data_IF_227356301585
#
_entry.id   IF_227356301585
#
_cell.length_a   1.000
_cell.length_b   1.000
_cell.length_c   1.000
_cell.angle_alpha   90.00
_cell.angle_beta   90.00
_cell.angle_gamma   90.00
#
_symmetry.space_group_name_H-M   'P 1'
#
loop_
_entity.id
_entity.type
_entity.pdbx_description
1 polymer ?
#
# COMPACT_ATOMS: atom_id res chain seq x y z
N UNK A 1 -9.81 17.53 3.46
CA UNK A 1 -8.71 17.33 4.08
C UNK A 1 -8.43 15.79 3.79
N UNK A 2 -7.42 15.68 3.39
CA UNK A 2 -7.29 14.04 3.34
C UNK A 2 -6.44 13.28 4.78
N UNK A 3 -7.09 12.29 4.92
CA UNK A 3 -6.81 11.60 6.01
C UNK A 3 -6.14 10.30 5.39
N UNK A 4 -4.91 10.19 5.72
CA UNK A 4 -3.90 8.57 5.36
C UNK A 4 -3.82 8.04 6.31
N UNK A 5 -4.03 7.17 7.09
CA UNK A 5 -3.26 6.27 8.27
C UNK A 5 -1.68 6.31 7.80
N UNK A 6 -1.35 5.68 9.15
CA UNK A 6 0.42 5.43 8.75
C UNK A 6 0.42 4.22 8.10
N UNK A 7 -0.12 3.41 8.17
CA UNK A 7 0.21 2.18 7.27
C UNK A 7 -0.34 2.47 5.71
N UNK A 8 -1.57 3.03 5.61
CA UNK A 8 -1.90 3.05 4.30
C UNK A 8 -0.63 4.27 3.38
N UNK A 9 0.26 5.20 4.52
CA UNK A 9 1.05 5.90 4.10
C UNK A 9 2.34 5.09 3.47
N UNK A 10 2.37 3.95 4.51
CA UNK A 10 3.73 3.21 4.11
C UNK A 10 3.41 2.55 2.78
N UNK A 11 2.14 2.18 2.69
CA UNK A 11 1.79 1.59 1.00
C UNK A 11 2.65 2.71 -0.13
N UNK A 12 1.93 4.11 0.38
CA UNK A 12 2.39 4.78 -0.56
C UNK A 12 3.50 4.99 -1.23
N UNK A 13 4.26 5.42 -0.24
CA UNK A 13 5.44 5.67 0.09
C UNK A 13 6.37 4.41 -1.10
N UNK A 14 5.94 2.96 -0.59
CA UNK A 14 6.24 1.94 -1.60
C UNK A 14 6.30 2.06 -2.96
N UNK A 15 4.90 2.61 -3.66
CA UNK A 15 4.52 2.89 -4.81
C UNK A 15 5.46 3.87 -5.25
N UNK A 16 5.68 5.03 -4.56
CA UNK A 16 6.18 6.45 -5.24
C UNK A 16 7.57 5.78 -5.27
N UNK A 17 8.50 5.17 -4.48
CA UNK A 17 9.59 4.65 -4.49
C UNK A 17 10.02 4.04 -6.15
N UNK A 18 8.73 3.15 -6.10
CA UNK A 18 8.64 2.26 -7.13
C UNK A 18 8.96 2.78 -8.56
N UNK A 19 7.70 3.98 -8.47
CA UNK A 19 7.16 4.28 -9.33
C UNK A 19 5.60 3.48 -9.92
N UNK A 20 5.94 2.64 -10.10
CA UNK A 20 5.38 1.10 -11.05
C UNK A 20 5.18 0.05 -9.75
N UNK A 21 4.14 -0.24 -9.88
CA UNK A 21 4.37 -1.66 -8.78
C UNK A 21 2.98 -2.48 -8.89
N UNK A 22 3.01 -3.69 -9.09
CA UNK A 22 2.07 -4.65 -8.77
C UNK A 22 1.50 -4.87 -7.22
N UNK A 23 0.41 -5.34 -6.85
CA UNK A 23 -0.04 -5.61 -5.94
C UNK A 23 0.63 -6.39 -5.29
N UNK A 24 1.11 -7.76 -6.30
CA UNK A 24 1.73 -8.76 -5.42
C UNK A 24 2.99 -7.99 -5.07
N UNK A 25 4.18 -6.94 -5.74
CA UNK A 25 5.34 -6.89 -5.53
C UNK A 25 5.02 -5.84 -4.40
N UNK A 26 4.11 -5.08 -4.00
CA UNK A 26 3.72 -3.91 -2.70
C UNK A 26 3.57 -5.20 -1.62
N UNK A 27 2.94 -6.12 -1.77
CA UNK A 27 2.63 -7.24 -0.41
C UNK A 27 3.68 -7.61 -0.45
N UNK A 28 4.72 -8.15 -1.24
CA UNK A 28 6.05 -8.99 -0.74
C UNK A 28 6.95 -7.87 -0.02
N UNK A 29 6.81 -6.58 -0.49
CA UNK A 29 7.98 -5.82 -0.26
C UNK A 29 7.39 -5.51 1.37
N UNK A 30 5.93 -5.29 1.92
CA UNK A 30 5.28 -4.63 2.70
C UNK A 30 5.55 -5.85 3.59
N UNK A 31 5.44 -6.69 3.50
CA UNK A 31 5.36 -7.95 3.93
C UNK A 31 6.74 -8.46 4.79
N UNK A 32 7.58 -7.82 3.99
CA UNK A 32 9.64 -8.09 4.24
C UNK A 32 9.77 -7.30 5.42
N UNK A 33 9.60 -5.92 4.98
CA UNK A 33 10.22 -4.83 5.22
C UNK A 33 8.94 -4.46 6.70
N UNK A 34 7.66 -4.88 6.98
CA UNK A 34 6.96 -4.45 8.36
C UNK A 34 6.05 -5.41 8.43
N UNK A 35 6.62 -6.79 8.19
CA UNK A 35 5.78 -8.01 8.88
C UNK A 35 4.08 -7.84 8.87
N UNK A 36 3.80 -7.17 7.36
CA UNK A 36 2.72 -6.77 7.24
C UNK A 36 2.02 -9.00 6.52
N UNK A 37 0.65 -9.08 7.02
CA UNK A 37 0.17 -10.54 6.35
C UNK A 37 -0.23 -9.64 4.66
N UNK A 38 -0.27 -10.46 4.13
CA UNK A 38 -1.01 -10.31 2.79
C UNK A 38 -2.14 -9.57 3.03
N UNK A 39 -2.85 -10.30 3.84
CA UNK A 39 -4.27 -9.62 3.93
C UNK A 39 -4.47 -8.32 4.40
N UNK A 40 -3.84 -7.65 5.44
CA UNK A 40 -3.34 -6.60 5.82
C UNK A 40 -3.10 -5.48 4.65
N UNK A 41 -2.18 -6.15 3.65
CA UNK A 41 -1.46 -4.89 2.33
C UNK A 41 -2.97 -5.17 1.65
N UNK A 42 -3.56 -5.93 1.14
CA UNK A 42 -4.66 -5.69 0.64
C UNK A 42 -5.93 -5.04 1.15
N UNK A 43 -5.91 -5.34 1.79
CA UNK A 43 -7.25 -4.23 2.50
C UNK A 43 -6.77 -2.84 2.79
N UNK A 44 -5.33 -2.80 2.70
CA UNK A 44 -4.77 -1.13 2.55
C UNK A 44 -5.14 -1.00 0.87
N UNK A 45 -4.61 -1.50 0.51
CA UNK A 45 -4.29 -1.37 -1.43
C UNK A 45 -6.05 -1.03 -1.48
N UNK A 46 -7.10 -1.71 -0.96
CA UNK A 46 -8.44 -1.61 -1.95
C UNK A 46 -8.91 -0.15 -0.84
N UNK A 47 -8.32 0.04 0.16
CA UNK A 47 -8.79 1.56 0.87
C UNK A 47 -8.40 2.49 0.04
N UNK A 48 -7.18 2.28 -0.62
CA UNK A 48 -6.21 3.65 -1.39
C UNK A 48 -6.97 3.82 -2.83
N UNK A 49 -7.32 2.74 -3.38
CA UNK A 49 -8.03 2.23 -4.68
C UNK A 49 -9.39 3.20 -4.91
N UNK A 50 -10.44 2.91 -3.34
CA UNK A 50 -11.37 3.36 -2.69
C UNK A 50 -11.43 5.08 -2.95
N UNK A 51 -10.56 5.43 -2.24
CA UNK A 51 -9.92 6.84 -1.99
C UNK A 51 -9.58 7.87 -3.67
N UNK A 52 -9.48 6.90 -4.13
CA UNK A 52 -9.16 7.55 -5.63
C UNK A 52 -7.37 7.73 -5.47
N UNK A 53 -6.70 7.22 -4.33
CA UNK A 53 -5.28 7.25 -4.20
C UNK A 53 -4.60 6.36 -5.84
N UNK A 54 -5.45 5.37 -6.07
CA UNK A 54 -4.73 4.38 -6.32
C UNK A 54 -5.13 4.51 -8.32
N UNK A 55 -5.06 4.03 -9.22
CA UNK A 55 -5.76 4.01 -10.39
C UNK A 55 -5.47 2.74 -11.05
#
# INVERSE_FOLDING_TARGET
MLTISSAEWEVMRVLWAKGQATSSEIIAILSKKLDWSASTVKTLLGRLADKGYLT
#
